data_IF_295446422165
#
_entry.id   IF_295446422165
#
_cell.length_a   1.000
_cell.length_b   1.000
_cell.length_c   1.000
_cell.angle_alpha   90.00
_cell.angle_beta   90.00
_cell.angle_gamma   90.00
#
_symmetry.space_group_name_H-M   'P 1'
#
loop_
_entity.id
_entity.type
_entity.pdbx_description
1 polymer ?
#
# COMPACT_ATOMS: atom_id res chain seq x y z
N UNK A 1 -26.52 -32.13 -8.11
CA UNK A 1 -26.41 -30.60 -7.95
C UNK A 1 -25.44 -29.80 -7.19
N UNK A 2 -25.13 -30.37 -6.13
CA UNK A 2 -24.90 -29.26 -4.72
C UNK A 2 -23.49 -28.96 -4.90
N UNK A 3 -22.87 -30.52 -4.92
CA UNK A 3 -21.23 -30.44 -5.12
C UNK A 3 -20.48 -29.56 -6.15
N UNK A 4 -20.92 -29.56 -7.43
CA UNK A 4 -21.10 -28.94 -8.80
C UNK A 4 -21.04 -26.97 -8.05
N UNK A 5 -21.96 -26.70 -7.58
CA UNK A 5 -22.37 -25.22 -7.27
C UNK A 5 -21.21 -25.11 -6.10
N UNK A 6 -21.18 -25.69 -5.08
CA UNK A 6 -19.78 -25.54 -4.21
C UNK A 6 -18.33 -25.33 -4.83
N UNK A 7 -18.26 -26.15 -5.88
CA UNK A 7 -17.08 -25.72 -6.63
C UNK A 7 -17.21 -24.72 -7.86
N UNK A 8 -17.88 -24.72 -7.72
CA UNK A 8 -18.39 -23.09 -8.62
C UNK A 8 -17.74 -21.98 -7.52
N UNK A 9 -18.84 -21.75 -6.75
CA UNK A 9 -18.32 -20.88 -5.05
C UNK A 9 -16.83 -20.98 -5.12
N UNK A 10 -16.08 -21.45 -4.93
CA UNK A 10 -14.49 -21.82 -4.64
C UNK A 10 -14.24 -21.37 -5.90
N UNK A 11 -14.52 -21.30 -6.64
CA UNK A 11 -13.45 -20.69 -8.13
C UNK A 11 -13.75 -19.08 -7.90
N UNK A 12 -15.02 -19.17 -7.83
CA UNK A 12 -15.10 -17.46 -7.95
C UNK A 12 -14.40 -16.65 -6.38
N UNK A 13 -14.32 -17.49 -5.12
CA UNK A 13 -13.99 -17.15 -4.33
C UNK A 13 -12.49 -16.91 -4.46
N UNK A 14 -12.27 -17.89 -5.05
CA UNK A 14 -10.73 -17.96 -5.23
C UNK A 14 -9.71 -17.06 -6.67
N UNK A 15 -10.97 -16.51 -7.51
CA UNK A 15 -10.81 -15.58 -8.56
C UNK A 15 -10.76 -13.87 -7.75
N UNK A 16 -11.70 -14.07 -6.95
CA UNK A 16 -12.26 -12.52 -6.25
C UNK A 16 -10.70 -11.83 -5.31
N UNK A 17 -10.63 -13.12 -4.57
CA UNK A 17 -9.03 -12.54 -3.44
C UNK A 17 -7.89 -12.34 -4.57
N UNK A 18 -7.66 -13.27 -5.75
CA UNK A 18 -6.74 -12.89 -6.76
C UNK A 18 -7.18 -11.35 -7.22
N UNK A 19 -8.49 -11.14 -7.38
CA UNK A 19 -8.60 -9.96 -7.77
C UNK A 19 -8.21 -8.46 -6.40
N UNK A 20 -8.40 -8.98 -5.33
CA UNK A 20 -7.94 -8.07 -4.09
C UNK A 20 -6.56 -7.73 -4.26
N UNK A 21 -6.06 -9.15 -4.19
CA UNK A 21 -4.11 -8.83 -4.19
C UNK A 21 -3.76 -8.41 -5.44
N UNK A 22 -3.99 -8.49 -6.42
CA UNK A 22 -3.52 -7.47 -7.63
C UNK A 22 -4.31 -5.64 -7.57
N UNK A 23 -5.62 -6.18 -7.07
CA UNK A 23 -5.81 -4.65 -6.73
C UNK A 23 -4.56 -3.60 -5.90
N UNK A 24 -4.41 -4.32 -4.49
CA UNK A 24 -3.32 -4.06 -3.38
C UNK A 24 -2.12 -4.05 -3.78
N UNK A 25 -1.56 -4.84 -5.19
CA UNK A 25 -0.27 -4.54 -6.06
C UNK A 25 -0.49 -3.68 -6.60
N UNK A 26 -1.67 -2.73 -7.33
CA UNK A 26 -1.53 -1.78 -8.14
C UNK A 26 -0.84 -0.67 -7.44
N UNK A 27 0.43 0.29 -7.98
CA UNK A 27 0.81 1.61 -7.61
C UNK A 27 0.10 2.84 -6.91
N UNK A 28 0.50 3.18 -6.66
CA UNK A 28 -0.36 4.30 -6.14
C UNK A 28 -0.40 5.74 -6.78
N UNK A 29 -1.88 6.58 -6.80
CA UNK A 29 -1.68 7.32 -7.97
C UNK A 29 -0.59 8.70 -7.82
N UNK A 30 -0.23 8.76 -8.71
CA UNK A 30 1.57 9.67 -8.85
C UNK A 30 1.44 11.08 -8.62
N UNK A 31 -0.38 12.25 -8.12
CA UNK A 31 -0.50 13.17 -7.68
C UNK A 31 -0.43 12.88 -6.26
N UNK A 32 -1.20 11.76 -5.77
CA UNK A 32 -1.11 10.93 -4.28
C UNK A 32 0.47 11.24 -4.09
N UNK A 33 1.66 10.49 -4.75
CA UNK A 33 3.10 10.05 -3.75
C UNK A 33 3.23 11.73 -4.35
N UNK A 34 3.17 12.61 -5.05
CA UNK A 34 3.96 13.53 -5.45
C UNK A 34 3.67 14.33 -3.80
N UNK A 35 2.25 14.56 -3.64
CA UNK A 35 1.70 15.44 -2.23
C UNK A 35 2.36 14.23 -0.96
N UNK A 36 2.59 13.27 -0.89
CA UNK A 36 3.62 12.64 0.06
C UNK A 36 4.83 13.21 0.50
N UNK A 37 5.86 13.32 -1.21
CA UNK A 37 7.04 13.55 -1.38
C UNK A 37 6.71 14.79 -0.65
N UNK A 38 5.95 15.81 -1.37
CA UNK A 38 6.21 17.31 -0.92
C UNK A 38 5.72 17.52 0.80
N UNK A 39 5.00 16.74 1.52
CA UNK A 39 4.64 16.80 2.51
C UNK A 39 5.50 16.25 3.32
N UNK A 40 6.87 15.00 2.80
CA UNK A 40 8.12 14.96 3.87
C UNK A 40 8.64 16.02 3.80
N UNK A 41 9.14 16.62 2.15
CA UNK A 41 10.53 17.05 2.30
C UNK A 41 10.07 18.74 2.80
N UNK A 42 9.01 18.99 3.25
CA UNK A 42 8.26 19.88 3.83
C UNK A 42 8.48 20.01 5.82
N UNK A 43 8.11 18.52 5.58
CA UNK A 43 8.63 18.09 7.59
C UNK A 43 9.52 18.28 7.67
N UNK A 44 10.75 18.33 6.75
CA UNK A 44 12.39 18.05 6.82
C UNK A 44 12.85 19.53 7.89
N UNK A 45 13.18 19.03 9.19
CA UNK A 45 13.79 20.07 10.00
C UNK A 45 15.53 20.09 9.45
N UNK A 46 15.52 21.78 9.44
CA UNK A 46 16.97 22.35 8.27
C UNK A 46 17.96 22.35 9.71
N UNK A 47 17.67 22.33 10.78
CA UNK A 47 18.55 22.16 11.88
C UNK A 47 19.59 21.58 12.53
N UNK A 48 18.98 19.98 11.63
CA UNK A 48 19.49 18.87 11.59
C UNK A 48 20.76 18.92 10.16
N UNK A 49 20.67 19.48 9.60
CA UNK A 49 21.58 19.96 8.16
C UNK A 49 23.31 20.01 8.44
N UNK A 50 24.26 19.14 8.57
CA UNK A 50 25.48 19.74 8.97
C UNK A 50 26.13 20.51 8.12
N UNK A 51 25.55 20.59 6.94
CA UNK A 51 26.13 21.52 5.52
C UNK A 51 25.84 23.02 6.17
N UNK A 52 24.47 22.96 6.58
CA UNK A 52 23.99 24.24 6.76
C UNK A 52 24.66 25.06 8.19
N UNK A 53 24.73 24.19 9.45
CA UNK A 53 26.15 24.55 10.18
C UNK A 53 27.50 24.69 9.95
N UNK A 54 27.88 23.71 8.63
CA UNK A 54 29.14 24.10 8.06
C UNK A 54 29.47 25.47 7.21
N UNK A 55 28.11 25.38 6.45
CA UNK A 55 28.28 26.64 5.72
C UNK A 55 28.18 27.98 6.32
N UNK A 56 27.50 28.09 7.62
CA UNK A 56 27.13 29.10 8.46
C UNK A 56 28.41 29.24 9.40
N UNK A 57 29.14 28.42 9.90
CA UNK A 57 30.56 28.37 10.22
C UNK A 57 31.58 28.87 9.19
N UNK A 58 31.58 28.66 8.04
CA UNK A 58 32.19 29.13 6.92
C UNK A 58 32.08 30.67 6.50
N UNK A 59 30.65 30.94 6.70
CA UNK A 59 30.80 32.24 6.28
C UNK A 59 30.80 33.08 7.59
N UNK A 60 31.11 32.63 8.64
CA UNK A 60 31.84 33.09 10.25
C UNK A 60 33.22 33.25 10.18
N UNK A 61 33.93 32.42 9.00
CA UNK A 61 35.23 32.41 9.77
C UNK A 61 35.70 32.24 8.19
N UNK A 62 36.09 32.92 7.84
CA UNK A 62 37.43 33.48 6.19
C UNK A 62 38.37 32.29 5.85
N UNK A 63 38.87 31.35 6.95
CA UNK A 63 39.84 30.68 6.60
C UNK A 63 39.56 29.47 7.35
N UNK A 64 38.28 28.75 6.45
CA UNK A 64 38.07 27.36 6.84
C UNK A 64 38.59 26.72 5.70
N UNK A 65 39.96 26.35 5.22
CA UNK A 65 39.75 26.27 3.61
C UNK A 65 39.66 24.63 3.04
N UNK A 66 39.22 23.85 4.35
CA UNK A 66 38.23 22.69 3.86
C UNK A 66 37.39 21.65 4.81
N UNK A 67 35.86 21.69 4.07
CA UNK A 67 34.63 21.23 3.78
C UNK A 67 35.01 19.62 3.86
N UNK A 68 35.21 18.54 4.67
CA UNK A 68 35.55 17.40 4.66
C UNK A 68 34.62 16.95 5.47
N UNK A 69 33.49 16.53 3.91
CA UNK A 69 32.22 15.64 3.69
C UNK A 69 33.17 14.19 4.06
N UNK A 70 33.26 14.08 5.44
CA UNK A 70 33.19 12.47 5.41
C UNK A 70 31.98 11.99 5.97
N UNK A 71 30.62 12.55 6.23
CA UNK A 71 29.37 12.33 6.40
C UNK A 71 28.64 11.90 4.82
N UNK A 72 27.92 10.93 4.71
CA UNK A 72 26.39 10.98 3.35
C UNK A 72 26.14 12.11 3.62
N UNK A 73 26.15 12.65 2.42
CA UNK A 73 24.76 14.08 2.47
C UNK A 73 23.80 13.47 2.60
N UNK A 74 22.76 14.23 3.46
CA UNK A 74 21.83 13.96 4.27
C UNK A 74 20.28 14.60 3.06
N UNK A 75 18.97 14.37 3.47
CA UNK A 75 17.89 15.12 2.60
C UNK A 75 18.33 16.58 3.44
N UNK A 76 18.35 17.10 4.23
CA UNK A 76 18.35 18.51 5.24
C UNK A 76 19.56 19.31 4.24
N UNK A 77 21.00 18.26 3.83
CA UNK A 77 21.35 19.19 3.60
C UNK A 77 21.36 19.87 1.69
N UNK A 78 20.54 18.30 1.44
CA UNK A 78 20.03 18.85 -0.53
C UNK A 78 18.80 19.59 -0.21
N UNK A 79 18.60 19.93 1.07
CA UNK A 79 17.19 21.02 1.07
C UNK A 79 18.08 22.39 0.82
N UNK A 80 19.07 22.23 1.95
CA UNK A 80 19.84 23.57 2.20
C UNK A 80 19.96 24.08 1.28
N UNK A 81 21.07 23.25 0.11
CA UNK A 81 21.50 23.78 -1.23
C UNK A 81 20.59 23.73 -2.12
N UNK A 82 19.77 22.88 -2.85
CA UNK A 82 18.94 23.44 -4.08
C UNK A 82 17.90 23.65 -3.62
N UNK A 83 17.22 24.05 -2.58
CA UNK A 83 15.18 24.27 -2.04
C UNK A 83 14.37 23.09 -1.78
N UNK A 84 13.83 23.25 -0.92
CA UNK A 84 13.00 22.01 -1.09
C UNK A 84 12.15 21.51 -2.45
N UNK A 85 11.24 23.09 -3.30
CA UNK A 85 10.78 22.45 -4.08
C UNK A 85 11.80 21.54 -5.46
N UNK A 86 12.98 21.74 -5.67
CA UNK A 86 13.84 21.72 -6.18
C UNK A 86 13.84 19.79 -6.17
N UNK A 87 14.13 19.87 -4.69
CA UNK A 87 14.46 17.95 -4.36
C UNK A 87 13.14 17.45 -4.05
N UNK A 88 12.07 17.82 -3.52
CA UNK A 88 10.68 17.19 -4.34
C UNK A 88 10.55 17.03 -4.85
N UNK A 89 10.65 17.73 -6.48
CA UNK A 89 10.09 17.53 -7.69
C UNK A 89 11.44 16.33 -8.30
N UNK A 90 12.68 16.13 -7.90
CA UNK A 90 13.67 15.56 -8.08
C UNK A 90 13.25 14.14 -7.51
N UNK A 91 12.56 13.89 -6.27
CA UNK A 91 12.56 12.65 -5.54
C UNK A 91 11.42 12.61 -6.48
N UNK A 92 10.39 12.96 -6.64
CA UNK A 92 9.16 12.84 -7.76
C UNK A 92 9.48 12.32 -8.94
N UNK A 93 10.75 12.85 -9.81
CA UNK A 93 10.88 12.01 -11.29
C UNK A 93 11.45 10.65 -10.66
N UNK A 94 12.29 10.50 -9.91
CA UNK A 94 12.70 9.03 -9.80
C UNK A 94 11.75 8.26 -9.14
N UNK A 95 10.74 8.73 -8.53
CA UNK A 95 9.42 7.64 -7.91
C UNK A 95 8.34 7.62 -9.33
N UNK A 96 8.42 8.53 -10.32
CA UNK A 96 6.98 8.49 -11.79
C UNK A 96 7.43 7.31 -11.77
N UNK A 97 8.65 6.34 -12.51
CA UNK A 97 8.41 5.00 -13.08
C UNK A 97 7.27 4.03 -12.54
N UNK A 98 7.48 4.51 -10.95
CA UNK A 98 6.92 3.49 -10.00
C UNK A 98 5.93 3.69 -9.52
N UNK A 99 4.91 4.92 -10.07
CA UNK A 99 3.54 5.49 -10.06
C UNK A 99 2.65 5.13 -11.61
N UNK A 100 2.87 4.51 -12.63
CA UNK A 100 2.71 4.05 -13.91
C UNK A 100 1.40 3.17 -13.54
N UNK A 101 0.19 3.39 -14.11
CA UNK A 101 -1.11 2.58 -14.18
C UNK A 101 -1.93 2.93 -12.88
N UNK A 102 -0.95 3.53 -11.72
CA UNK A 102 -1.43 3.84 -10.51
C UNK A 102 -3.36 4.24 -10.51
N UNK A 103 -3.85 3.95 -9.43
CA UNK A 103 -5.09 4.22 -8.54
C UNK A 103 -4.76 5.14 -7.39
N UNK A 104 -6.07 6.44 -7.68
CA UNK A 104 -6.29 6.92 -6.22
C UNK A 104 -6.47 5.76 -5.02
N UNK A 105 -5.84 6.89 -3.77
CA UNK A 105 -6.34 5.41 -2.94
C UNK A 105 -7.65 5.57 -2.31
N UNK A 106 -8.35 6.11 -2.98
CA UNK A 106 -10.23 6.42 -2.24
C UNK A 106 -10.87 5.42 -3.05
N UNK A 107 -9.99 5.39 -4.47
CA UNK A 107 -11.01 4.59 -5.51
C UNK A 107 -10.18 3.07 -5.22
N UNK A 108 -8.88 2.79 -4.86
CA UNK A 108 -8.42 1.86 -4.59
C UNK A 108 -9.42 1.37 -2.86
N UNK A 109 -9.91 1.73 -2.42
CA UNK A 109 -10.64 1.73 -1.06
C UNK A 109 -11.82 1.42 -1.34
N UNK A 110 -12.42 1.92 -2.33
CA UNK A 110 -13.73 1.75 -2.51
C UNK A 110 -13.96 0.56 -3.80
N UNK A 111 -13.29 0.15 -4.32
CA UNK A 111 -12.64 -1.05 -5.23
C UNK A 111 -12.58 -2.45 -4.30
N UNK A 112 -11.73 -2.16 -3.68
CA UNK A 112 -11.64 -2.69 -2.15
C UNK A 112 -12.64 -3.65 -1.61
N UNK A 113 -13.48 -2.25 -0.99
CA UNK A 113 -14.36 -2.59 -0.19
C UNK A 113 -15.58 -3.46 -0.77
N UNK A 114 -16.04 -3.37 -2.27
CA UNK A 114 -17.06 -3.73 -3.09
C UNK A 114 -16.39 -5.39 -3.45
N UNK A 115 -15.40 -5.61 -3.73
CA UNK A 115 -14.58 -6.98 -3.77
C UNK A 115 -14.81 -8.05 -2.36
N UNK A 116 -14.25 -6.88 -0.96
CA UNK A 116 -14.43 -7.67 -0.36
C UNK A 116 -16.15 -8.11 0.63
N UNK A 117 -17.07 -6.96 -0.05
CA UNK A 117 -18.52 -7.25 0.14
C UNK A 117 -18.90 -8.93 -0.84
N UNK A 118 -18.36 -8.85 -1.86
CA UNK A 118 -18.45 -9.55 -2.83
C UNK A 118 -18.00 -11.37 -2.43
N UNK A 119 -16.89 -10.62 -2.12
CA UNK A 119 -16.11 -11.77 -1.54
C UNK A 119 -17.29 -13.01 -0.24
N UNK A 120 -16.84 -11.86 0.88
CA UNK A 120 -17.87 -12.11 2.17
C UNK A 120 -19.16 -13.32 1.57
N UNK A 121 -19.61 -12.50 1.01
CA UNK A 121 -21.70 -12.87 0.25
C UNK A 121 -20.77 -14.37 -0.75
N UNK A 122 -19.87 -14.70 -1.27
CA UNK A 122 -19.65 -16.07 -1.84
C UNK A 122 -19.56 -17.03 -0.60
N UNK A 123 -18.57 -16.29 0.27
CA UNK A 123 -17.76 -17.49 1.27
C UNK A 123 -19.09 -17.81 2.30
N UNK A 124 -20.24 -17.15 2.32
CA UNK A 124 -21.34 -17.24 3.10
C UNK A 124 -21.94 -18.47 2.09
N UNK A 125 -22.23 -17.83 0.90
CA UNK A 125 -23.21 -19.00 -0.04
C UNK A 125 -22.39 -20.46 -0.16
N UNK A 126 -20.98 -20.35 -0.12
CA UNK A 126 -20.56 -21.83 -0.01
C UNK A 126 -20.65 -22.34 1.49
N UNK A 127 -20.53 -21.98 2.55
CA UNK A 127 -20.64 -22.61 3.98
C UNK A 127 -22.25 -23.17 3.96
N UNK A 128 -22.93 -22.20 3.47
CA UNK A 128 -24.95 -22.73 3.55
C UNK A 128 -25.07 -23.61 2.55
N UNK A 129 -24.08 -23.96 1.34
CA UNK A 129 -23.86 -25.24 0.37
C UNK A 129 -23.47 -26.15 1.09
N UNK A 130 -22.62 -26.35 2.36
CA UNK A 130 -21.61 -27.21 2.18
C UNK A 130 -22.59 -27.70 3.51
N UNK A 131 -23.30 -26.67 4.46
CA UNK A 131 -24.19 -27.31 5.40
C UNK A 131 -25.55 -28.30 4.77
N UNK A 132 -26.12 -27.48 3.79
CA UNK A 132 -27.03 -28.43 2.75
C UNK A 132 -26.75 -29.43 2.18
N UNK A 133 -25.27 -29.89 2.24
CA UNK A 133 -24.86 -31.65 2.55
C UNK A 133 -24.70 -32.18 3.32
N UNK A 134 -24.24 -31.46 3.88
CA UNK A 134 -24.24 -31.90 5.69
C UNK A 134 -25.47 -32.68 6.28
N UNK A 135 -26.73 -31.73 6.33
CA UNK A 135 -27.80 -32.11 6.47
C UNK A 135 -28.43 -33.21 5.67
N UNK A 136 -28.08 -33.45 4.57
CA UNK A 136 -28.32 -34.56 3.22
C UNK A 136 -27.79 -35.95 3.52
N UNK A 137 -26.99 -35.78 4.53
CA UNK A 137 -26.05 -36.33 4.57
C UNK A 137 -24.07 -36.81 3.82
N UNK A 138 -24.44 -35.77 3.09
CA UNK A 138 -23.11 -36.26 2.42
C UNK A 138 -22.07 -35.24 2.99
N UNK A 139 -20.93 -35.75 2.65
CA UNK A 139 -19.63 -34.88 3.86
C UNK A 139 -19.39 -34.04 2.67
N UNK A 140 -18.73 -32.55 2.48
CA UNK A 140 -18.14 -32.10 1.78
C UNK A 140 -17.03 -31.34 2.83
N UNK A 141 -16.18 -31.56 2.27
CA UNK A 141 -14.58 -31.25 3.17
C UNK A 141 -14.60 -29.80 3.00
N UNK A 142 -14.55 -28.89 4.24
CA UNK A 142 -14.26 -27.24 4.06
C UNK A 142 -12.78 -26.30 3.74
N UNK A 143 -12.96 -25.28 3.14
CA UNK A 143 -11.40 -24.69 2.55
C UNK A 143 -10.68 -24.90 4.08
N UNK A 144 -9.85 -25.02 4.08
CA UNK A 144 -8.95 -24.46 5.13
C UNK A 144 -8.33 -23.11 5.22
N UNK A 145 -9.02 -22.26 4.64
CA UNK A 145 -8.99 -20.87 4.40
C UNK A 145 -10.31 -20.58 4.66
N UNK A 146 -10.53 -21.07 5.32
CA UNK A 146 -12.29 -20.09 5.36
C UNK A 146 -12.28 -19.43 6.50
N UNK A 147 -12.99 -18.45 6.73
CA UNK A 147 -12.68 -17.71 8.30
C UNK A 147 -13.83 -18.28 9.31
N UNK A 148 -13.03 -18.27 10.04
CA UNK A 148 -14.02 -18.26 11.02
C UNK A 148 -15.21 -17.78 11.81
N UNK A 149 -15.01 -16.49 11.40
CA UNK A 149 -16.38 -15.35 11.14
C UNK A 149 -17.58 -15.84 10.77
N UNK A 150 -17.15 -16.52 9.49
CA UNK A 150 -18.41 -16.72 8.27
C UNK A 150 -18.75 -18.16 8.60
N UNK A 151 -18.19 -19.12 9.05
CA UNK A 151 -18.71 -20.17 9.84
C UNK A 151 -19.32 -20.46 11.36
N UNK A 152 -19.27 -19.00 11.94
CA UNK A 152 -19.85 -18.83 12.85
C UNK A 152 -21.24 -18.12 12.67
N UNK A 153 -20.80 -17.34 11.83
CA UNK A 153 -22.83 -16.48 11.39
C UNK A 153 -23.04 -17.72 10.33
N UNK A 154 -23.01 -18.56 9.77
CA UNK A 154 -23.72 -19.61 9.60
C UNK A 154 -24.12 -20.67 10.12
N UNK A 155 -23.82 -20.38 11.29
CA UNK A 155 -24.06 -21.99 12.29
C UNK A 155 -25.11 -21.62 13.32
N UNK A 156 -25.50 -19.94 13.63
CA UNK A 156 -26.38 -19.23 14.08
C UNK A 156 -27.63 -19.26 13.81
#
# INVERSE_FOLDING_TARGET
>A
MSTQKIAELRKQIFALRAQIDRLDARPADATEVRAVIRSAVDGVDLARGEMVHAARAFALDARATHLRLNDPIGLPDLIALMGRDAVADRIFDLARPHCDGGIPSAERAAQRAKLAAELRKAELAEERAILDEFDRGNYVDRRGTASPEILIESWT
#
